data_IF_210106268107
#
_entry.id   IF_210106268107
#
_cell.length_a   1.000
_cell.length_b   1.000
_cell.length_c   1.000
_cell.angle_alpha   90.00
_cell.angle_beta   90.00
_cell.angle_gamma   90.00
#
_symmetry.space_group_name_H-M   'P 1'
#
loop_
_entity.id
_entity.type
_entity.pdbx_description
1 polymer ?
#
# COMPACT_ATOMS: atom_id res chain seq x y z
N UNK A 1 -10.65 -15.55 2.83
CA UNK A 1 -11.43 -14.92 3.90
C UNK A 1 -11.80 -13.38 4.37
N UNK A 2 -13.02 -13.67 4.86
CA UNK A 2 -12.81 -11.57 5.04
C UNK A 2 -12.48 -10.78 6.20
N UNK A 3 -12.37 -10.09 6.16
CA UNK A 3 -11.82 -9.20 7.10
C UNK A 3 -11.06 -7.95 7.09
N UNK A 4 -10.34 -7.39 7.87
CA UNK A 4 -9.84 -5.83 7.42
C UNK A 4 -8.75 -5.89 6.51
N UNK A 5 -8.00 -7.13 6.25
CA UNK A 5 -7.29 -7.29 5.41
C UNK A 5 -7.79 -7.08 3.96
N UNK A 6 -8.93 -8.22 3.13
CA UNK A 6 -9.97 -7.95 2.70
C UNK A 6 -10.16 -6.33 2.12
N UNK A 7 -11.08 -5.85 3.25
CA UNK A 7 -11.45 -4.62 2.89
C UNK A 7 -10.20 -3.76 2.49
N UNK A 8 -9.18 -3.77 3.58
CA UNK A 8 -8.44 -2.39 3.15
C UNK A 8 -6.96 -2.37 2.46
N UNK A 9 -6.71 -3.79 2.35
CA UNK A 9 -5.26 -4.22 1.82
C UNK A 9 -5.05 -4.16 0.30
N UNK A 10 -6.35 -3.91 -0.24
CA UNK A 10 -6.31 -3.70 -1.72
C UNK A 10 -5.58 -2.02 -2.00
N UNK A 11 -5.87 -1.44 -0.71
CA UNK A 11 -5.37 0.20 -0.97
C UNK A 11 -3.41 0.25 -0.75
N UNK A 12 -2.82 -0.98 0.10
CA UNK A 12 -1.66 -0.95 -0.57
C UNK A 12 -1.21 -1.68 -0.96
N UNK A 13 -1.71 -2.75 -1.39
CA UNK A 13 -1.65 -3.85 -2.48
C UNK A 13 -1.49 -3.14 -4.08
N UNK A 14 -1.92 -2.09 -4.30
CA UNK A 14 -2.16 -1.75 -5.63
C UNK A 14 -0.70 -0.71 -5.46
N UNK A 15 -0.27 -0.07 -4.44
CA UNK A 15 1.13 0.59 -3.91
C UNK A 15 2.24 -0.27 -4.19
N UNK A 16 2.11 -1.37 -3.55
CA UNK A 16 3.70 -2.70 -3.83
C UNK A 16 3.72 -3.22 -4.87
N UNK A 17 2.09 -3.75 -5.78
CA UNK A 17 2.29 -4.14 -6.76
C UNK A 17 2.55 -2.87 -7.87
N UNK A 18 2.54 -1.57 -7.89
CA UNK A 18 3.23 -1.04 -8.59
C UNK A 18 4.30 -0.86 -8.50
N UNK A 19 4.82 -0.71 -7.25
CA UNK A 19 6.55 -0.70 -7.80
C UNK A 19 7.19 -2.23 -7.31
N UNK A 20 6.80 -3.60 -7.11
CA UNK A 20 7.54 -4.09 -6.83
C UNK A 20 6.92 -5.27 -7.77
N UNK A 21 5.60 -5.31 -8.48
CA UNK A 21 4.95 -6.00 -9.61
C UNK A 21 4.85 -7.19 -8.96
N UNK A 22 4.63 -8.59 -9.20
CA UNK A 22 4.25 -9.84 -8.88
C UNK A 22 4.34 -10.35 -8.06
N UNK A 23 4.33 -10.59 -6.47
CA UNK A 23 5.16 -11.42 -5.62
C UNK A 23 5.10 -12.69 -6.00
N UNK A 24 6.73 -13.66 -5.45
CA UNK A 24 6.92 -15.05 -6.03
C UNK A 24 6.04 -15.50 -4.89
N UNK A 25 6.26 -15.23 -3.75
CA UNK A 25 5.22 -16.09 -2.53
C UNK A 25 4.28 -15.31 -1.72
N UNK A 26 3.15 -15.24 -1.29
CA UNK A 26 2.01 -14.51 -0.12
C UNK A 26 2.07 -15.64 0.59
N UNK A 27 2.27 -15.28 1.94
CA UNK A 27 2.07 -15.76 3.64
C UNK A 27 0.95 -14.45 4.13
N UNK A 28 -0.51 -15.40 4.58
CA UNK A 28 -1.07 -14.54 5.22
C UNK A 28 -1.08 -15.34 6.67
N UNK A 29 -1.32 -13.99 7.58
CA UNK A 29 -1.68 -14.18 9.47
C UNK A 29 -2.77 -13.41 9.63
N UNK A 30 -4.03 -14.19 9.59
CA UNK A 30 -5.31 -13.18 9.77
C UNK A 30 -5.71 -14.01 11.37
N UNK A 31 -6.21 -13.03 12.09
CA UNK A 31 -6.08 -13.23 13.27
C UNK A 31 -8.17 -12.81 13.47
N UNK A 32 -8.82 -13.29 14.20
CA UNK A 32 -10.20 -12.90 14.74
C UNK A 32 -9.42 -12.85 16.48
N UNK A 33 -9.61 -11.43 16.92
CA UNK A 33 -9.14 -10.80 18.24
C UNK A 33 -10.03 -10.27 18.99
N UNK A 34 -10.46 -9.43 18.41
CA UNK A 34 -11.59 -8.46 19.32
C UNK A 34 -12.97 -8.80 18.66
N UNK A 35 -13.06 -8.50 17.36
CA UNK A 35 -14.48 -8.62 16.47
C UNK A 35 -15.55 -9.94 17.11
N UNK A 36 -16.70 -8.72 17.72
CA UNK A 36 -18.05 -9.68 17.71
C UNK A 36 -18.46 -10.45 16.87
N UNK A 37 -18.62 -10.01 15.44
CA UNK A 37 -18.94 -10.91 14.16
C UNK A 37 -18.17 -12.03 13.92
N UNK A 38 -17.96 -13.77 14.05
CA UNK A 38 -17.89 -14.30 13.91
C UNK A 38 -17.70 -14.71 12.55
N UNK A 39 -15.74 -15.28 12.02
CA UNK A 39 -15.39 -15.49 10.93
C UNK A 39 -14.45 -13.83 10.26
N UNK A 40 -14.73 -12.77 10.88
CA UNK A 40 -14.41 -11.95 10.68
C UNK A 40 -13.19 -11.18 11.11
N UNK A 41 -11.94 -11.38 10.26
CA UNK A 41 -10.34 -11.22 10.67
C UNK A 41 -10.40 -9.46 11.00
N UNK A 42 -9.84 -9.46 12.24
CA UNK A 42 -9.25 -7.82 12.67
C UNK A 42 -7.79 -7.65 12.79
N UNK A 43 -6.79 -8.54 13.29
CA UNK A 43 -6.14 -8.21 13.63
C UNK A 43 -4.75 -9.69 11.57
N UNK A 44 -4.29 -8.57 11.44
CA UNK A 44 -4.12 -9.32 10.08
C UNK A 44 -2.50 -8.69 9.26
N UNK A 45 -1.42 -9.43 8.89
CA UNK A 45 -0.66 -9.37 8.01
C UNK A 45 -0.05 -9.97 7.20
N UNK A 46 -0.08 -9.60 6.18
CA UNK A 46 0.44 -10.32 4.45
C UNK A 46 2.01 -9.97 4.30
N UNK A 47 2.52 -11.00 4.39
CA UNK A 47 4.15 -10.80 4.06
C UNK A 47 4.49 -11.72 1.99
N UNK A 48 5.05 -10.74 1.56
CA UNK A 48 4.88 -10.61 0.05
C UNK A 48 6.15 -10.56 -0.29
N UNK A 49 6.69 -11.73 -0.64
CA UNK A 49 8.24 -11.81 -1.36
C UNK A 49 8.52 -11.65 -2.60
N UNK A 50 9.48 -11.23 -2.45
CA UNK A 50 10.46 -10.91 -3.55
C UNK A 50 11.81 -10.83 -3.95
N UNK A 51 12.34 -11.41 -5.48
CA UNK A 51 13.69 -11.98 -5.53
C UNK A 51 14.59 -10.72 -4.93
N UNK A 52 14.54 -9.82 -4.67
CA UNK A 52 14.94 -8.44 -4.24
C UNK A 52 14.72 -8.13 -3.06
N UNK A 53 13.31 -8.38 -2.39
CA UNK A 53 12.41 -7.03 -1.62
C UNK A 53 11.63 -7.77 -0.58
N UNK A 54 11.19 -7.77 0.54
CA UNK A 54 10.10 -8.05 1.26
C UNK A 54 8.91 -6.89 1.43
N UNK A 55 7.96 -7.15 1.19
CA UNK A 55 6.55 -6.29 1.37
C UNK A 55 5.95 -6.88 2.85
N UNK A 56 5.41 -5.96 3.58
CA UNK A 56 4.60 -6.30 4.41
C UNK A 56 3.05 -5.57 4.83
N UNK A 57 2.02 -5.36 4.68
CA UNK A 57 0.87 -4.85 5.01
C UNK A 57 0.38 -5.54 6.19
N UNK A 58 0.76 -5.04 7.05
CA UNK A 58 0.04 -4.85 8.51
C UNK A 58 -1.22 -3.98 9.19
N UNK A 59 -2.68 -4.87 8.74
CA UNK A 59 -4.04 -4.06 9.39
C UNK A 59 -4.54 -4.51 10.41
N UNK A 60 -4.75 -3.73 11.91
CA UNK A 60 -5.04 -4.12 12.86
C UNK A 60 -6.54 -2.62 13.26
N UNK A 61 -7.58 -3.44 12.83
CA UNK A 61 -8.95 -2.92 13.16
C UNK A 61 -9.37 -2.28 14.41
N UNK A 62 -8.53 -2.94 16.01
CA UNK A 62 -8.75 -2.57 17.14
C UNK A 62 -7.46 -1.60 17.71
N UNK A 63 -7.20 -0.89 16.55
CA UNK A 63 -6.46 -0.08 17.23
C UNK A 63 -6.88 1.05 17.49
N UNK A 64 -6.49 1.93 18.95
CA UNK A 64 -6.86 3.19 19.15
C UNK A 64 -7.00 4.64 18.62
N UNK A 65 -7.36 5.62 18.40
CA UNK A 65 -7.22 6.40 17.50
C UNK A 65 -6.51 7.63 18.35
N UNK A 66 -5.72 8.53 17.24
CA UNK A 66 -5.87 8.47 15.92
C UNK A 66 -4.73 7.13 15.51
N UNK A 67 -5.09 6.43 14.75
CA UNK A 67 -4.08 5.31 14.05
C UNK A 67 -2.97 5.52 13.25
N UNK A 68 -2.27 5.10 13.59
CA UNK A 68 -0.78 4.61 12.79
C UNK A 68 -0.57 4.66 11.59
N UNK A 69 -0.78 5.55 10.59
CA UNK A 69 -1.15 5.40 9.20
C UNK A 69 0.17 5.49 8.55
N UNK A 70 0.77 4.78 7.65
CA UNK A 70 2.16 4.72 7.40
C UNK A 70 2.65 3.85 6.28
N UNK A 71 3.44 4.56 5.40
CA UNK A 71 4.02 3.72 4.46
C UNK A 71 5.35 4.21 3.77
N UNK A 72 5.91 2.92 3.52
CA UNK A 72 7.28 2.70 4.33
C UNK A 72 8.06 1.99 3.14
N UNK A 73 9.52 2.67 2.85
CA UNK A 73 10.17 1.98 1.70
C UNK A 73 11.66 2.13 2.37
N UNK A 74 12.11 1.22 1.96
CA UNK A 74 13.63 0.96 2.85
C UNK A 74 14.31 0.41 1.72
N UNK A 75 15.45 1.18 0.68
CA UNK A 75 16.15 0.70 -0.23
C UNK A 75 17.89 0.85 0.19
N UNK A 76 19.05 0.13 -0.75
CA UNK A 76 20.10 0.38 -0.59
C UNK A 76 20.88 2.00 0.49
N UNK A 77 20.60 2.45 -0.39
CA UNK A 77 20.93 4.02 -0.73
C UNK A 77 20.04 5.05 0.42
N UNK A 78 18.77 4.76 0.97
CA UNK A 78 18.14 5.38 1.93
C UNK A 78 16.40 4.67 2.23
N UNK A 79 16.08 4.93 2.68
CA UNK A 79 14.62 5.21 2.89
C UNK A 79 13.64 6.73 3.01
N UNK A 80 12.35 6.02 2.78
CA UNK A 80 11.35 7.47 2.59
C UNK A 80 10.35 6.38 3.20
N UNK A 81 9.60 7.13 4.48
CA UNK A 81 8.86 6.73 5.43
C UNK A 81 7.54 8.17 5.26
N UNK A 82 6.37 7.87 5.11
CA UNK A 82 5.16 8.47 4.89
C UNK A 82 4.21 8.52 5.75
N UNK A 83 4.08 9.24 7.04
CA UNK A 83 3.84 9.57 8.11
C UNK A 83 3.15 10.83 8.47
N UNK A 84 2.01 11.12 8.65
CA UNK A 84 1.03 10.96 8.60
C UNK A 84 0.74 10.11 7.17
N UNK A 85 0.17 9.24 6.76
CA UNK A 85 -0.54 8.89 5.63
C UNK A 85 -1.79 9.39 5.27
N UNK A 86 -2.74 9.99 6.09
CA UNK A 86 -3.89 10.64 5.57
C UNK A 86 -4.38 11.28 6.88
N UNK A 87 -4.62 12.78 6.85
CA UNK A 87 -4.06 13.33 5.33
C UNK A 87 -2.70 13.23 5.08
N UNK A 88 -2.38 13.10 3.80
CA UNK A 88 -0.43 12.73 3.27
C UNK A 88 0.09 14.60 3.56
N UNK A 89 0.87 14.64 4.75
CA UNK A 89 1.65 15.59 4.50
C UNK A 89 3.52 15.87 4.88
N UNK A 90 4.09 14.62 4.85
CA UNK A 90 5.54 15.21 4.88
C UNK A 90 5.94 13.81 4.68
N UNK A 91 6.96 13.11 3.90
CA UNK A 91 8.01 12.17 3.70
C UNK A 91 9.17 12.38 4.33
N UNK A 92 9.62 11.62 5.54
CA UNK A 92 10.76 11.66 5.95
C UNK A 92 11.86 10.87 5.06
N UNK A 93 12.34 11.26 4.63
CA UNK A 93 13.50 10.72 3.50
C UNK A 93 15.03 10.83 3.57
N UNK A 94 15.40 10.14 4.47
CA UNK A 94 16.98 9.53 4.58
C UNK A 94 17.48 9.01 3.63
N UNK A 95 18.96 9.45 3.23
CA UNK A 95 19.78 9.37 1.90
C UNK A 95 21.49 8.52 2.79
N UNK A 96 22.28 8.28 2.15
CA UNK A 96 23.53 7.66 2.29
C UNK A 96 24.38 9.00 2.62
N UNK A 97 24.17 9.34 1.24
CA UNK A 97 24.85 10.30 0.04
C UNK A 97 23.80 11.40 -0.46
N UNK A 98 24.22 12.35 -0.22
CA UNK A 98 23.58 13.86 -0.99
C UNK A 98 22.78 12.70 -2.91
N UNK A 99 21.93 13.48 -2.87
CA UNK A 99 21.12 13.07 -4.27
C UNK A 99 20.66 13.98 -4.04
N UNK A 100 20.84 14.86 -5.96
CA UNK A 100 19.98 16.29 -6.50
C UNK A 100 19.92 17.01 -5.24
N UNK A 101 18.66 17.75 -4.87
CA UNK A 101 18.50 18.87 -3.58
C UNK A 101 18.62 18.09 -2.37
N UNK A 102 18.20 17.22 -2.17
CA UNK A 102 18.46 16.21 -1.33
C UNK A 102 19.46 16.06 -0.73
N UNK A 103 20.22 16.79 0.98
CA UNK A 103 21.08 16.34 1.76
C UNK A 103 21.92 15.31 1.74
N UNK A 104 22.37 14.39 2.14
CA UNK A 104 23.10 13.37 3.18
C UNK A 104 22.46 13.27 4.65
N UNK A 105 21.57 12.43 5.06
CA UNK A 105 21.34 12.11 6.43
C UNK A 105 19.52 12.48 6.13
N UNK A 106 18.84 13.28 7.18
CA UNK A 106 17.55 13.11 7.19
C UNK A 106 17.38 14.51 6.06
N UNK A 107 15.81 14.80 5.42
CA UNK A 107 15.42 15.09 4.48
C UNK A 107 13.66 15.03 4.74
N UNK A 108 13.25 16.11 5.66
CA UNK A 108 11.27 16.12 5.42
C UNK A 108 10.80 16.65 3.94
N UNK A 109 10.32 15.72 3.50
CA UNK A 109 9.97 16.57 1.78
C UNK A 109 8.67 16.88 2.29
N UNK A 110 7.80 18.15 2.17
CA UNK A 110 7.21 18.04 2.38
C UNK A 110 5.85 18.05 0.98
N UNK A 111 4.35 17.44 1.28
CA UNK A 111 4.00 17.07 -0.14
C UNK A 111 2.80 17.30 -0.18
N UNK A 112 2.52 17.68 -1.13
CA UNK A 112 0.57 18.38 -1.45
C UNK A 112 -0.28 17.47 -0.89
N UNK A 113 -0.98 17.40 0.08
CA UNK A 113 -2.56 17.01 0.26
C UNK A 113 -3.39 17.04 -0.91
N UNK A 114 -3.65 16.04 -1.66
CA UNK A 114 -4.62 15.56 -2.76
C UNK A 114 -6.00 15.47 -2.45
N UNK A 115 -6.80 16.06 -3.09
CA UNK A 115 -8.32 15.66 -2.81
C UNK A 115 -8.53 14.09 -3.16
N UNK A 116 -9.52 13.31 -2.30
CA UNK A 116 -9.38 12.54 -3.09
C UNK A 116 -10.55 12.67 -4.58
N UNK A 117 -10.27 11.61 -5.67
CA UNK A 117 -11.51 11.29 -6.39
C UNK A 117 -11.29 12.79 -7.11
N UNK A 118 -10.71 14.06 -6.98
CA UNK A 118 -11.02 14.55 -7.88
C UNK A 118 -10.08 14.59 -9.01
N UNK A 119 -8.81 13.73 -9.00
CA UNK A 119 -7.74 13.93 -10.02
C UNK A 119 -8.13 12.93 -10.68
N UNK A 120 -8.74 11.74 -10.02
CA UNK A 120 -9.27 10.49 -10.76
C UNK A 120 -9.91 10.70 -11.61
N UNK A 121 -11.39 11.39 -11.38
CA UNK A 121 -12.64 11.20 -11.73
C UNK A 121 -12.37 12.26 -12.58
N UNK A 122 -11.73 13.23 -13.08
CA UNK A 122 -11.10 13.60 -14.16
C UNK A 122 -10.41 13.19 -15.21
N UNK A 123 -9.70 11.87 -15.23
CA UNK A 123 -9.07 11.02 -15.98
C UNK A 123 -9.83 10.06 -16.14
N UNK A 124 -10.69 9.27 -15.26
CA UNK A 124 -11.74 9.10 -15.58
C UNK A 124 -12.97 9.63 -17.15
N UNK A 125 -13.18 10.22 -16.59
CA UNK A 125 -13.77 11.58 -17.89
C UNK A 125 -13.39 11.58 -19.06
N UNK A 126 -11.79 12.45 -19.28
CA UNK A 126 -10.87 11.76 -20.09
C UNK A 126 -10.56 10.54 -20.88
N UNK A 127 -10.59 9.52 -19.92
CA UNK A 127 -10.45 8.61 -20.70
C UNK A 127 -11.59 7.78 -21.46
N UNK A 128 -12.74 7.63 -20.87
CA UNK A 128 -13.86 7.44 -21.82
C UNK A 128 -14.26 8.68 -22.93
N UNK A 129 -13.52 10.06 -23.03
CA UNK A 129 -13.67 10.65 -24.26
C UNK A 129 -12.48 10.33 -25.15
N UNK A 130 -11.96 9.32 -24.88
CA UNK A 130 -10.79 8.92 -25.66
C UNK A 130 -9.37 10.04 -25.83
N UNK A 131 -9.18 10.61 -24.64
CA UNK A 131 -8.44 11.54 -24.47
C UNK A 131 -6.98 11.53 -23.58
N UNK A 132 -7.08 10.32 -22.93
CA UNK A 132 -6.22 10.06 -22.16
C UNK A 132 -6.03 8.03 -22.18
N UNK A 133 -5.10 7.85 -21.68
CA UNK A 133 -5.09 6.16 -21.30
C UNK A 133 -5.57 5.74 -19.58
N UNK A 134 -6.17 4.54 -19.37
CA UNK A 134 -6.17 4.60 -17.93
C UNK A 134 -4.70 4.31 -17.12
N UNK A 135 -5.02 5.11 -16.21
CA UNK A 135 -3.96 5.67 -15.45
C UNK A 135 -3.38 4.20 -14.36
N UNK A 136 -3.94 2.98 -14.56
CA UNK A 136 -3.73 1.38 -14.49
C UNK A 136 -4.04 0.24 -15.50
N UNK A 137 -3.31 -0.24 -16.01
CA UNK A 137 -3.86 -1.17 -16.94
C UNK A 137 -4.75 -2.06 -15.92
N UNK A 138 -5.61 -2.82 -17.18
CA UNK A 138 -6.11 -3.82 -16.70
C UNK A 138 -5.68 -5.51 -15.79
N UNK A 139 -4.26 -5.35 -16.32
CA UNK A 139 -3.50 -6.28 -15.95
C UNK A 139 -3.07 -5.93 -14.61
N UNK A 140 -2.33 -4.76 -14.26
CA UNK A 140 -2.44 -4.32 -12.76
C UNK A 140 -3.16 -4.65 -12.04
N UNK A 141 -4.68 -4.29 -11.90
CA UNK A 141 -5.84 -4.35 -11.46
C UNK A 141 -6.14 -6.11 -11.20
N UNK A 142 -6.26 -6.69 -12.06
CA UNK A 142 -6.24 -8.18 -11.75
C UNK A 142 -5.04 -8.52 -10.81
N UNK A 143 -3.76 -8.23 -11.12
CA UNK A 143 -2.39 -8.68 -10.39
C UNK A 143 -2.91 -8.12 -8.88
N UNK A 144 -3.27 -7.17 -8.84
CA UNK A 144 -3.77 -6.77 -7.31
C UNK A 144 -4.89 -6.96 -7.06
N UNK A 145 -6.05 -7.44 -7.48
CA UNK A 145 -7.03 -8.38 -7.04
C UNK A 145 -6.71 -10.04 -6.93
N UNK A 146 -5.62 -10.13 -7.62
CA UNK A 146 -5.11 -11.38 -7.71
C UNK A 146 -4.52 -11.82 -6.14
N UNK A 147 -3.17 -11.05 -5.68
CA UNK A 147 -2.80 -10.75 -4.78
C UNK A 147 -3.48 -10.51 -3.17
N UNK A 148 -4.48 -9.54 -3.49
CA UNK A 148 -4.97 -10.00 -2.51
C UNK A 148 -6.24 -11.22 -2.03
N UNK A 149 -6.38 -11.69 -3.28
CA UNK A 149 -6.93 -13.26 -3.20
C UNK A 149 -6.01 -14.45 -2.50
N UNK A 150 -4.80 -14.26 -2.90
CA UNK A 150 -3.60 -14.99 -2.29
C UNK A 150 -3.73 -14.69 -0.88
N UNK A 151 -3.14 -12.85 -0.39
CA UNK A 151 -3.07 -13.31 1.00
C UNK A 151 -4.29 -13.39 1.79
N UNK A 152 -5.35 -13.16 1.35
CA UNK A 152 -6.93 -13.77 2.35
C UNK A 152 -7.47 -15.20 2.32
N UNK A 153 -6.36 -16.04 1.14
CA UNK A 153 -6.73 -17.07 1.27
C UNK A 153 -7.81 -17.93 0.30
N UNK A 154 -8.02 -17.13 -0.56
CA UNK A 154 -8.87 -17.42 -1.94
C UNK A 154 -8.10 -18.13 -2.96
N UNK A 155 -7.05 -17.74 -3.20
CA UNK A 155 -6.11 -18.42 -3.94
C UNK A 155 -5.23 -18.82 -3.21
N UNK A 156 -4.20 -19.98 -3.80
CA UNK A 156 -2.58 -20.37 -3.50
C UNK A 156 -1.81 -19.50 -3.71
N UNK A 157 -0.66 -19.36 -2.23
CA UNK A 157 -0.23 -18.37 -2.19
C UNK A 157 1.35 -18.34 -2.80
#
# INVERSE_FOLDING_TARGET
RGGVMYDLGGHMLDQVVWILGRPNRVTGFLQHATSGTPGVMDNTLGVFEYDGAIATVDIAAMEPRPMARRFEVYGTRGSAIMEPFEPADTIRLTLEKRQGEYKQGVNIVKIEDRPRYVGTFAEFVRNIRGKSDPLRSLDHELLVQETLMRVTGGLDG
#
